data_IF_884326739369
#
_entry.id   IF_884326739369
#
_cell.length_a   1.000
_cell.length_b   1.000
_cell.length_c   1.000
_cell.angle_alpha   90.00
_cell.angle_beta   90.00
_cell.angle_gamma   90.00
#
_symmetry.space_group_name_H-M   'P 1'
#
loop_
_entity.id
_entity.type
_entity.pdbx_description
1 polymer ?
#
# COMPACT_ATOMS: atom_id res chain seq x y z
N UNK A 1 11.63 9.20 2.63
CA UNK A 1 11.60 9.22 4.27
C UNK A 1 11.90 10.21 5.06
N UNK A 2 11.18 10.54 5.65
CA UNK A 2 11.03 11.93 6.46
C UNK A 2 11.67 11.92 7.35
N UNK A 3 12.91 12.46 7.74
CA UNK A 3 13.79 11.79 8.89
C UNK A 3 13.06 12.00 10.09
N UNK A 4 12.13 12.72 10.20
CA UNK A 4 11.09 13.01 11.32
C UNK A 4 12.11 13.52 12.60
N UNK A 5 13.51 14.12 12.82
CA UNK A 5 14.41 14.67 13.68
C UNK A 5 15.99 12.79 13.60
N UNK A 6 15.53 12.25 13.18
CA UNK A 6 16.24 11.15 13.56
C UNK A 6 17.51 11.57 12.74
N UNK A 7 18.87 10.74 13.53
CA UNK A 7 20.08 10.44 12.60
C UNK A 7 20.50 9.49 12.11
N UNK A 8 21.04 9.06 10.97
CA UNK A 8 21.45 8.07 10.28
C UNK A 8 21.81 6.57 11.03
N UNK A 9 22.06 7.21 12.11
CA UNK A 9 22.53 5.82 13.02
C UNK A 9 21.70 5.29 14.26
N UNK A 10 20.16 6.34 14.50
CA UNK A 10 19.31 6.49 15.29
C UNK A 10 18.43 5.51 14.34
N UNK A 11 17.90 5.87 13.18
CA UNK A 11 17.45 5.06 12.28
C UNK A 11 17.60 3.88 11.76
N UNK A 12 18.96 3.49 11.70
CA UNK A 12 19.53 2.35 11.58
C UNK A 12 19.15 1.02 12.81
N UNK A 13 19.31 1.61 14.00
CA UNK A 13 19.06 0.97 15.55
C UNK A 13 17.43 1.05 15.51
N UNK A 14 16.96 1.89 15.16
CA UNK A 14 15.50 1.49 15.25
C UNK A 14 14.86 0.23 14.09
N UNK A 15 15.67 0.20 13.08
CA UNK A 15 15.42 -0.70 11.66
C UNK A 15 15.64 -2.11 12.64
N UNK A 16 17.12 -2.23 12.94
CA UNK A 16 17.41 -3.26 13.64
C UNK A 16 16.41 -3.81 14.94
N UNK A 17 16.16 -3.17 15.51
CA UNK A 17 15.25 -3.44 16.92
C UNK A 17 13.55 -3.98 16.10
N UNK A 18 13.62 -3.33 15.00
CA UNK A 18 12.13 -3.60 14.58
C UNK A 18 12.15 -5.31 14.08
N UNK A 19 13.16 -5.42 13.10
CA UNK A 19 13.33 -6.89 12.86
C UNK A 19 13.40 -7.66 13.76
N UNK A 20 13.67 -7.51 15.23
CA UNK A 20 13.73 -8.55 15.86
C UNK A 20 12.25 -8.85 16.36
N UNK A 21 11.59 -7.70 16.17
CA UNK A 21 10.23 -7.78 16.63
C UNK A 21 9.15 -8.33 15.82
N UNK A 22 9.53 -7.91 14.56
CA UNK A 22 8.55 -8.51 13.39
C UNK A 22 8.99 -9.57 12.69
N UNK A 23 7.78 -10.27 12.94
CA UNK A 23 8.71 -11.97 12.17
C UNK A 23 8.10 -11.71 10.58
N UNK A 24 9.47 -12.54 9.91
CA UNK A 24 9.27 -12.25 8.46
C UNK A 24 7.89 -12.84 7.65
N UNK A 25 7.59 -13.66 8.34
CA UNK A 25 6.34 -14.02 7.85
C UNK A 25 4.99 -13.66 7.86
N UNK A 26 5.25 -12.38 8.71
CA UNK A 26 3.76 -11.58 8.95
C UNK A 26 3.93 -10.32 8.09
N UNK A 27 4.94 -10.36 7.42
CA UNK A 27 5.20 -9.16 6.26
C UNK A 27 4.91 -9.31 4.97
N UNK A 28 3.68 -8.79 4.58
CA UNK A 28 3.22 -9.27 3.00
C UNK A 28 3.82 -8.59 2.21
N UNK A 29 4.48 -9.55 0.92
CA UNK A 29 5.02 -9.08 -0.34
C UNK A 29 4.29 -7.94 -1.16
N UNK A 30 4.99 -7.40 -1.94
CA UNK A 30 4.53 -6.63 -3.13
C UNK A 30 4.27 -7.20 -3.93
N UNK A 31 3.53 -7.62 -5.03
CA UNK A 31 2.94 -8.33 -5.88
C UNK A 31 2.88 -7.48 -6.95
N UNK A 32 3.16 -7.79 -8.01
CA UNK A 32 2.58 -7.13 -9.65
C UNK A 32 1.54 -6.34 -9.64
N UNK A 33 -0.02 -6.78 -8.93
CA UNK A 33 -0.58 -6.95 -9.10
C UNK A 33 -1.24 -5.61 -7.97
N UNK A 34 -0.50 -5.57 -7.03
CA UNK A 34 -0.32 -4.19 -6.43
C UNK A 34 0.36 -3.10 -7.15
N UNK A 35 1.32 -3.31 -7.71
CA UNK A 35 1.87 -2.22 -8.16
C UNK A 35 1.13 -1.54 -8.90
N UNK A 36 -0.02 -2.59 -9.85
CA UNK A 36 -0.75 -2.30 -11.00
C UNK A 36 -1.83 -1.33 -10.30
N UNK A 37 -2.72 -1.37 -9.14
CA UNK A 37 -3.07 -1.01 -8.43
C UNK A 37 -2.46 0.03 -7.95
N UNK A 38 -1.62 0.14 -7.25
CA UNK A 38 -1.01 1.57 -6.75
C UNK A 38 -0.43 2.46 -8.16
N UNK A 39 -0.29 2.29 -8.95
CA UNK A 39 0.16 3.24 -10.44
C UNK A 39 -1.65 4.12 -10.61
N UNK A 40 -2.43 3.12 -10.61
CA UNK A 40 -3.67 3.99 -10.89
C UNK A 40 -4.11 5.05 -9.84
N UNK A 41 -4.35 4.62 -8.30
CA UNK A 41 -3.82 5.60 -7.04
C UNK A 41 -3.35 6.59 -7.39
N UNK A 42 -1.87 6.93 -7.32
CA UNK A 42 -0.66 7.51 -8.24
C UNK A 42 -1.67 8.40 -9.18
N UNK A 43 -1.81 7.93 -10.06
CA UNK A 43 -2.57 8.54 -11.10
C UNK A 43 -3.68 9.42 -11.18
N UNK A 44 -4.65 8.80 -10.43
CA UNK A 44 -6.33 8.88 -10.75
C UNK A 44 -6.21 9.53 -8.97
N UNK A 45 -5.96 9.10 -8.11
CA UNK A 45 -6.27 10.03 -7.01
C UNK A 45 -5.22 10.85 -6.14
N UNK A 46 -4.17 11.09 -6.79
CA UNK A 46 -2.92 11.80 -6.54
C UNK A 46 -2.12 11.12 -5.08
N UNK A 47 -2.30 10.14 -4.96
CA UNK A 47 -1.53 9.52 -3.60
C UNK A 47 -0.47 9.71 -3.82
N UNK A 48 -0.05 9.44 -2.34
CA UNK A 48 1.76 9.37 -2.36
C UNK A 48 1.92 7.88 -2.83
N UNK A 49 3.65 7.59 -3.51
CA UNK A 49 4.01 6.21 -3.64
C UNK A 49 3.94 5.53 -3.02
N UNK A 50 4.09 5.72 -1.22
CA UNK A 50 4.16 4.76 -0.31
C UNK A 50 2.55 4.37 0.12
N UNK A 51 1.71 5.94 0.32
CA UNK A 51 0.41 5.50 0.85
C UNK A 51 -0.67 4.89 -0.15
N UNK A 52 -0.37 4.73 -1.83
CA UNK A 52 -0.65 4.01 -2.93
C UNK A 52 -0.61 2.54 -2.52
N UNK A 53 0.81 2.04 -2.66
CA UNK A 53 1.04 0.60 -2.51
C UNK A 53 0.30 0.46 -1.15
N UNK A 54 0.80 0.81 0.64
CA UNK A 54 -0.20 0.41 1.50
C UNK A 54 -1.58 0.36 1.26
N UNK A 55 -2.39 0.84 0.22
CA UNK A 55 -3.55 1.12 0.02
C UNK A 55 -4.18 -0.31 -1.06
N UNK A 56 -3.20 -0.25 -2.01
CA UNK A 56 -2.67 -1.28 -3.22
C UNK A 56 -3.15 -2.98 -2.02
N UNK A 57 -2.04 -2.63 -1.26
CA UNK A 57 -2.21 -4.00 -0.44
C UNK A 57 -3.49 -4.41 0.22
N UNK A 58 -4.10 -3.90 0.52
CA UNK A 58 -5.63 -3.61 1.35
C UNK A 58 -6.47 -3.96 0.50
N UNK A 59 -6.58 -3.28 -0.99
CA UNK A 59 -7.42 -3.62 -1.77
C UNK A 59 -7.28 -5.05 -1.74
N UNK A 60 -5.85 -5.72 -2.46
CA UNK A 60 -5.62 -7.28 -2.72
C UNK A 60 -6.57 -7.52 -1.89
N UNK A 61 -6.22 -7.22 -0.49
CA UNK A 61 -5.89 -9.14 0.58
C UNK A 61 -7.51 -8.68 0.98
N UNK A 62 -8.14 -7.94 0.78
CA UNK A 62 -9.46 -7.08 1.47
C UNK A 62 -9.43 -6.42 2.81
N UNK A 63 -8.07 -6.24 3.13
CA UNK A 63 -7.87 -5.63 3.99
C UNK A 63 -8.22 -4.72 4.99
N UNK A 64 -8.47 -4.22 5.86
CA UNK A 64 -8.87 -2.59 6.46
C UNK A 64 -7.39 -2.20 6.66
N UNK A 65 -7.68 -1.22 6.44
CA UNK A 65 -5.58 -0.60 7.35
C UNK A 65 -6.11 0.06 8.14
N UNK A 66 -5.02 -0.40 9.41
CA UNK A 66 -5.16 0.55 10.58
C UNK A 66 -4.21 1.12 10.46
N UNK A 67 -4.40 2.39 10.28
CA UNK A 67 -3.64 3.86 10.23
C UNK A 67 -4.81 4.89 10.43
N UNK A 68 -3.68 6.00 10.95
CA UNK A 68 -4.74 7.24 11.18
C UNK A 68 -4.87 8.55 10.14
N UNK A 69 -4.11 7.58 9.09
CA UNK A 69 -4.08 8.30 7.65
C UNK A 69 -5.61 8.47 6.75
N UNK A 70 -6.59 9.35 6.54
CA UNK A 70 -7.51 9.60 6.19
C UNK A 70 -8.29 8.96 4.62
N UNK A 71 -6.40 9.67 4.03
CA UNK A 71 -6.63 9.53 2.64
C UNK A 71 -6.15 8.15 1.99
N UNK A 72 -5.50 6.79 3.13
CA UNK A 72 -5.45 5.79 3.07
C UNK A 72 -7.25 4.97 3.06
N UNK A 73 -7.49 5.73 4.35
CA UNK A 73 -8.53 5.04 4.78
C UNK A 73 -9.96 5.34 3.64
N UNK A 74 -9.74 6.52 3.13
CA UNK A 74 -11.01 6.96 1.89
C UNK A 74 -10.75 6.24 0.61
N UNK A 75 -9.65 6.30 0.38
CA UNK A 75 -9.31 5.49 -0.56
C UNK A 75 -9.95 4.01 -1.05
N UNK A 76 -9.09 2.85 -0.17
CA UNK A 76 -9.35 2.01 0.48
C UNK A 76 -10.91 1.37 0.95
N UNK A 77 -12.00 2.51 0.99
CA UNK A 77 -13.28 2.56 1.10
C UNK A 77 -13.35 1.97 -0.33
N UNK A 78 -13.68 3.22 -1.42
CA UNK A 78 -13.63 2.84 -2.49
C UNK A 78 -12.85 1.63 -3.22
N UNK A 79 -12.34 0.74 -2.99
CA UNK A 79 -12.26 -0.45 -3.14
C UNK A 79 -12.69 -0.76 -4.55
N UNK A 80 -14.49 -1.30 -4.13
CA UNK A 80 -15.36 -1.96 -5.65
C UNK A 80 -15.11 -0.92 -6.60
N UNK A 81 -14.96 0.58 -6.25
CA UNK A 81 -14.94 1.56 -7.55
C UNK A 81 -14.04 1.63 -8.16
N UNK A 82 -12.65 1.19 -7.78
CA UNK A 82 -10.95 1.48 -7.86
C UNK A 82 -11.18 -0.05 -8.94
N UNK A 83 -11.61 -0.70 -8.36
CA UNK A 83 -11.54 -2.44 -9.19
C UNK A 83 -12.46 -2.14 -10.53
N UNK A 84 -13.64 -1.65 -10.10
CA UNK A 84 -14.46 -1.50 -11.11
C UNK A 84 -13.95 -0.65 -12.57
N UNK A 85 -13.13 0.36 -12.56
CA UNK A 85 -12.71 1.35 -12.89
C UNK A 85 -11.62 0.42 -13.85
N UNK A 86 -10.00 -0.27 -13.06
CA UNK A 86 -9.64 -0.81 -13.52
C UNK A 86 -9.98 -1.64 -14.32
N UNK A 87 -10.77 -2.79 -14.04
CA UNK A 87 -11.47 -3.96 -15.05
C UNK A 87 -12.07 -3.41 -16.58
N UNK A 88 -12.43 -2.30 -16.21
CA UNK A 88 -13.09 -1.03 -17.58
C UNK A 88 -11.73 -0.65 -17.94
N UNK A 89 -10.62 -0.34 -18.22
CA UNK A 89 -9.61 -0.05 -18.75
C UNK A 89 -8.55 -0.84 -18.79
N UNK A 90 -8.69 -2.62 -18.55
CA UNK A 90 -7.97 -3.18 -18.65
C UNK A 90 -8.36 -4.86 -18.41
N UNK A 91 -8.98 -5.54 -19.50
CA UNK A 91 -9.68 -6.35 -19.55
C UNK A 91 -9.33 -7.71 -19.41
N UNK A 92 -7.76 -7.85 -18.98
CA UNK A 92 -7.14 -9.15 -18.71
C UNK A 92 -6.90 -9.24 -17.08
N UNK A 93 -7.41 -7.45 -16.30
CA UNK A 93 -7.35 -7.28 -15.02
C UNK A 93 -8.74 -8.64 -13.93
N UNK A 94 -9.70 -9.03 -14.19
CA UNK A 94 -10.60 -9.76 -14.18
C UNK A 94 -9.93 -11.07 -13.58
N UNK A 95 -8.97 -11.70 -14.70
CA UNK A 95 -7.83 -12.53 -14.51
C UNK A 95 -7.03 -13.21 -13.35
N UNK A 96 -7.10 -11.66 -12.68
CA UNK A 96 -6.21 -11.75 -11.64
C UNK A 96 -6.67 -11.55 -9.59
N UNK A 97 -7.86 -11.44 -9.59
CA UNK A 97 -8.77 -11.49 -8.45
C UNK A 97 -9.11 -12.43 -8.34
#
# INVERSE_FOLDING_TARGET
MKTRGLESGERRKTWLILHRLIDVNTIEPVTPLDMAIATYLVTTYNLDYFDSLISAQCMVRKAKPLTTDKEIIDVVSKRSQVLSALRRQTPYFSSLE
#
